data_IF_200837914879
#
_entry.id   IF_200837914879
#
_cell.length_a   1.000
_cell.length_b   1.000
_cell.length_c   1.000
_cell.angle_alpha   90.00
_cell.angle_beta   90.00
_cell.angle_gamma   90.00
#
_symmetry.space_group_name_H-M   'P 1'
#
loop_
_entity.id
_entity.type
_entity.pdbx_description
1 polymer ?
#
# COMPACT_ATOMS: atom_id res chain seq x y z
N UNK A 1 6.96 -13.61 -16.60
CA UNK A 1 5.90 -13.20 -16.60
C UNK A 1 5.61 -12.35 -15.47
N UNK A 2 5.05 -11.03 -15.56
CA UNK A 2 4.64 -9.95 -14.52
C UNK A 2 3.63 -10.45 -13.89
N UNK A 3 3.94 -10.87 -12.62
CA UNK A 3 2.81 -11.31 -11.85
C UNK A 3 2.06 -10.41 -10.62
N UNK A 4 2.88 -9.55 -10.75
CA UNK A 4 3.00 -8.05 -9.53
C UNK A 4 1.63 -6.95 -10.66
N UNK A 5 1.38 -6.43 -9.45
CA UNK A 5 0.80 -4.99 -10.45
C UNK A 5 0.66 -3.82 -9.35
N UNK A 6 1.50 -2.76 -9.54
CA UNK A 6 2.27 -1.60 -8.67
C UNK A 6 0.73 -0.99 -7.79
N UNK A 7 -0.29 -0.50 -8.79
CA UNK A 7 -0.70 0.39 -8.28
C UNK A 7 -2.58 0.20 -9.33
N UNK A 8 -3.27 0.57 -8.93
CA UNK A 8 -4.73 0.38 -9.56
C UNK A 8 -4.91 0.96 -11.02
N UNK A 9 -3.62 2.10 -11.52
CA UNK A 9 -3.83 2.13 -12.54
C UNK A 9 -3.26 1.05 -13.20
N UNK A 10 -2.24 0.22 -13.06
CA UNK A 10 -1.89 -0.50 -14.22
C UNK A 10 -2.62 -1.69 -14.19
N UNK A 11 -3.16 -1.99 -12.70
CA UNK A 11 -4.49 -2.88 -12.71
C UNK A 11 -5.40 -2.05 -14.14
N UNK A 12 -6.33 -1.49 -13.81
CA UNK A 12 -7.23 -1.17 -14.57
C UNK A 12 -6.72 -1.28 -16.14
N UNK A 13 -5.49 -0.79 -16.74
CA UNK A 13 -4.96 -1.04 -17.79
C UNK A 13 -4.66 -2.47 -18.12
N UNK A 14 -4.44 -3.47 -17.07
CA UNK A 14 -4.18 -4.71 -17.68
C UNK A 14 -5.59 -5.55 -17.67
N UNK A 15 -6.40 -5.27 -16.30
CA UNK A 15 -7.39 -6.06 -16.87
C UNK A 15 -8.69 -5.31 -18.24
N UNK A 16 -8.38 -3.90 -18.25
CA UNK A 16 -8.99 -3.78 -19.91
C UNK A 16 -8.39 -4.36 -20.77
N UNK A 17 -7.39 -4.93 -21.58
CA UNK A 17 -6.83 -5.39 -22.06
C UNK A 17 -7.09 -6.72 -21.89
N UNK A 18 -6.96 -7.49 -21.05
CA UNK A 18 -7.10 -8.45 -20.99
C UNK A 18 -8.67 -8.65 -21.24
N UNK A 19 -9.57 -7.87 -21.11
CA UNK A 19 -11.05 -7.91 -21.27
C UNK A 19 -11.42 -7.83 -22.71
N UNK A 20 -10.69 -6.67 -23.18
CA UNK A 20 -10.87 -7.00 -24.62
C UNK A 20 -10.90 -7.73 -25.64
N UNK A 21 -10.34 -9.41 -24.97
CA UNK A 21 -10.20 -10.33 -25.80
C UNK A 21 -10.65 -11.36 -25.36
N UNK A 22 -10.74 -11.35 -23.44
CA UNK A 22 -10.59 -12.98 -23.22
C UNK A 22 -12.16 -12.71 -22.24
N UNK A 23 -12.83 -11.87 -21.83
CA UNK A 23 -14.05 -11.69 -21.20
C UNK A 23 -14.77 -12.08 -21.54
N UNK A 24 -15.94 -13.14 -20.86
CA UNK A 24 -17.02 -13.35 -20.96
C UNK A 24 -18.40 -13.00 -19.96
N UNK A 25 -19.63 -14.06 -20.29
CA UNK A 25 -20.21 -13.64 -18.81
C UNK A 25 -19.97 -14.74 -18.72
N UNK A 26 -19.27 -15.78 -18.68
CA UNK A 26 -19.35 -16.64 -17.67
C UNK A 26 -18.00 -16.54 -16.84
N UNK A 27 -16.95 -15.15 -16.90
CA UNK A 27 -15.87 -15.00 -16.30
C UNK A 27 -16.16 -14.87 -15.30
N UNK A 28 -15.24 -15.31 -14.29
CA UNK A 28 -14.52 -15.35 -12.59
C UNK A 28 -13.89 -14.44 -12.33
N UNK A 29 -14.32 -13.73 -11.39
CA UNK A 29 -13.31 -12.68 -10.32
C UNK A 29 -13.10 -13.74 -9.29
N UNK A 30 -11.77 -13.72 -8.61
CA UNK A 30 -10.78 -14.44 -8.00
C UNK A 30 -10.02 -13.49 -7.11
N UNK A 31 -10.58 -13.18 -5.69
CA UNK A 31 -9.77 -12.22 -5.08
C UNK A 31 -8.99 -13.52 -3.93
N UNK A 32 -8.00 -13.39 -3.66
CA UNK A 32 -7.38 -14.48 -2.46
C UNK A 32 -6.49 -13.59 -1.33
N UNK A 33 -6.78 -13.88 -0.28
CA UNK A 33 -5.83 -13.21 1.20
C UNK A 33 -5.56 -14.17 1.10
N UNK A 34 -3.89 -13.46 1.67
CA UNK A 34 -2.99 -14.65 2.81
C UNK A 34 -3.36 -14.26 3.82
N UNK A 35 -3.95 -15.43 5.00
CA UNK A 35 -3.68 -15.37 6.64
C UNK A 35 -2.33 -14.91 6.98
N UNK A 36 -2.25 -13.85 7.58
CA UNK A 36 -1.55 -13.65 8.78
C UNK A 36 0.22 -13.98 8.13
N UNK A 37 0.29 -13.19 7.07
CA UNK A 37 1.52 -13.88 6.11
C UNK A 37 2.51 -13.24 6.73
N UNK A 38 2.93 -12.12 7.61
CA UNK A 38 4.33 -11.98 8.31
C UNK A 38 4.33 -12.76 9.21
N UNK A 39 3.36 -13.47 10.17
CA UNK A 39 3.73 -14.01 11.39
C UNK A 39 3.73 -15.65 11.07
N UNK A 40 3.54 -16.16 9.68
CA UNK A 40 3.04 -17.49 9.71
C UNK A 40 4.54 -17.99 8.79
N UNK A 41 4.99 -17.16 8.32
CA UNK A 41 6.18 -17.44 7.22
C UNK A 41 7.62 -18.36 8.68
N UNK A 42 7.82 -19.42 8.41
CA UNK A 42 8.85 -20.09 9.33
C UNK A 42 10.32 -19.00 9.01
N UNK A 43 10.76 -18.80 9.75
CA UNK A 43 12.03 -17.84 10.50
C UNK A 43 13.41 -18.21 9.31
N UNK A 44 13.53 -20.13 9.49
CA UNK A 44 14.48 -20.53 8.40
C UNK A 44 14.08 -20.59 7.20
N UNK A 45 12.52 -20.58 6.63
CA UNK A 45 11.84 -21.17 5.53
C UNK A 45 12.27 -19.43 4.34
N UNK A 46 11.73 -18.37 5.37
CA UNK A 46 12.11 -16.48 5.21
C UNK A 46 13.59 -16.49 4.41
N UNK A 47 14.67 -17.33 5.35
CA UNK A 47 16.35 -17.67 5.08
C UNK A 47 16.91 -17.98 3.73
N UNK A 48 15.88 -19.14 3.60
CA UNK A 48 15.97 -20.07 2.65
C UNK A 48 15.53 -19.75 1.55
N UNK A 49 14.30 -18.78 1.36
CA UNK A 49 13.60 -18.22 0.50
C UNK A 49 14.31 -17.58 -0.06
N UNK A 50 15.10 -16.47 0.71
CA UNK A 50 15.90 -15.20 0.10
C UNK A 50 17.15 -15.81 -0.72
N UNK A 51 17.47 -17.08 -0.42
CA UNK A 51 18.76 -17.86 -0.57
C UNK A 51 18.48 -17.80 -2.24
N UNK A 52 17.49 -19.17 -2.16
CA UNK A 52 16.77 -19.52 -3.47
C UNK A 52 16.20 -17.91 -4.47
N UNK A 53 16.36 -17.06 -3.65
CA UNK A 53 15.66 -16.02 -4.95
C UNK A 53 16.88 -15.56 -4.97
N UNK A 54 18.15 -14.97 -4.43
CA UNK A 54 19.04 -14.65 -5.26
C UNK A 54 20.34 -16.06 -6.13
N UNK A 55 19.77 -16.77 -5.87
CA UNK A 55 20.39 -18.05 -6.83
C UNK A 55 19.62 -18.18 -8.02
N UNK A 56 18.53 -17.97 -8.16
CA UNK A 56 17.40 -17.73 -9.14
C UNK A 56 17.34 -16.51 -10.06
N UNK A 57 17.76 -15.35 -9.64
CA UNK A 57 18.78 -14.23 -10.53
C UNK A 57 20.23 -14.30 -10.54
N UNK A 58 20.69 -15.26 -10.03
CA UNK A 58 22.14 -15.59 -10.46
C UNK A 58 22.84 -14.32 -9.32
N UNK A 59 22.44 -13.59 -8.56
CA UNK A 59 23.57 -12.76 -7.68
C UNK A 59 24.05 -13.39 -6.70
N UNK A 60 25.17 -13.44 -6.72
CA UNK A 60 26.24 -13.41 -5.74
C UNK A 60 26.47 -12.26 -4.92
N UNK A 61 25.98 -11.16 -5.26
CA UNK A 61 26.46 -10.26 -4.07
C UNK A 61 25.42 -9.05 -4.54
N UNK A 62 24.70 -8.01 -3.63
CA UNK A 62 23.86 -6.78 -3.69
C UNK A 62 24.56 -5.40 -3.03
N UNK A 63 24.74 -4.44 -4.09
CA UNK A 63 25.76 -3.43 -3.11
C UNK A 63 26.88 -3.36 -2.72
N UNK A 64 27.99 -4.65 -3.47
CA UNK A 64 29.08 -5.07 -2.69
C UNK A 64 29.31 -5.49 -1.63
N UNK A 65 27.86 -6.26 -1.21
CA UNK A 65 27.84 -7.05 -0.10
C UNK A 65 27.61 -8.93 -0.30
N UNK A 66 28.49 -10.07 -0.27
CA UNK A 66 28.28 -11.19 -0.51
C UNK A 66 27.00 -11.23 -0.07
N UNK A 67 26.37 -12.56 -0.75
CA UNK A 67 25.08 -13.34 -0.56
C UNK A 67 25.31 -13.89 0.86
N UNK A 68 26.71 -14.76 1.83
CA UNK A 68 26.47 -15.54 3.07
C UNK A 68 26.27 -14.31 3.73
N UNK A 69 26.56 -12.86 3.70
CA UNK A 69 26.72 -12.06 4.61
C UNK A 69 25.19 -11.72 4.87
N UNK A 70 24.95 -11.59 3.81
CA UNK A 70 23.52 -10.99 3.63
C UNK A 70 22.42 -12.28 4.24
N UNK A 71 22.55 -13.31 3.75
CA UNK A 71 21.85 -14.64 4.44
C UNK A 71 22.15 -14.77 6.07
N UNK A 72 23.54 -14.36 6.52
CA UNK A 72 23.78 -14.29 8.01
C UNK A 72 23.26 -13.10 8.44
N UNK A 73 23.13 -12.06 8.26
CA UNK A 73 22.35 -10.36 8.46
C UNK A 73 20.98 -10.61 8.70
N UNK A 74 20.13 -11.61 7.40
CA UNK A 74 18.85 -11.79 7.35
C UNK A 74 18.26 -12.91 8.80
N UNK A 75 19.23 -14.05 8.65
CA UNK A 75 18.79 -15.03 9.70
C UNK A 75 19.19 -14.34 10.99
N UNK A 76 20.29 -13.06 11.41
CA UNK A 76 19.99 -12.50 12.62
C UNK A 76 19.01 -11.62 13.02
N UNK A 77 18.10 -10.51 11.99
CA UNK A 77 17.45 -9.55 12.57
C UNK A 77 16.15 -10.56 12.41
N UNK A 78 15.36 -11.63 11.65
CA UNK A 78 14.14 -12.43 11.81
C UNK A 78 14.60 -13.37 13.16
N UNK A 79 15.70 -13.81 13.68
CA UNK A 79 15.97 -14.91 14.87
C UNK A 79 16.04 -14.15 15.77
N UNK A 80 16.10 -12.30 16.04
CA UNK A 80 16.45 -11.91 17.26
C UNK A 80 15.57 -10.68 17.28
N UNK A 81 14.37 -11.16 16.93
CA UNK A 81 12.63 -10.17 17.13
C UNK A 81 12.11 -10.68 18.73
N UNK A 82 12.23 -9.09 19.57
CA UNK A 82 11.69 -9.42 20.89
C UNK A 82 10.82 -8.51 20.96
N UNK A 83 9.80 -8.33 21.71
CA UNK A 83 9.00 -7.12 22.00
C UNK A 83 8.35 -7.51 23.49
N UNK A 84 7.86 -6.20 24.20
CA UNK A 84 7.66 -6.12 25.45
C UNK A 84 6.29 -5.81 25.06
N UNK A 85 5.74 -6.66 26.42
CA UNK A 85 4.02 -6.76 26.50
C UNK A 85 3.10 -6.57 27.87
N UNK A 86 2.45 -6.43 28.47
CA UNK A 86 2.07 -6.33 30.00
C UNK A 86 2.83 -6.78 30.82
N UNK A 87 4.21 -6.28 30.91
CA UNK A 87 5.24 -6.41 31.84
C UNK A 87 6.21 -7.48 31.60
N UNK A 88 6.20 -7.50 30.12
CA UNK A 88 6.96 -8.83 29.93
C UNK A 88 7.76 -8.91 28.73
N UNK A 89 9.15 -9.46 28.40
CA UNK A 89 9.29 -9.42 27.17
C UNK A 89 9.08 -11.42 26.52
N UNK A 90 8.94 -10.87 25.28
CA UNK A 90 8.85 -12.58 24.43
C UNK A 90 9.76 -12.52 23.26
N UNK A 91 9.89 -12.92 22.73
CA UNK A 91 11.05 -13.66 21.89
C UNK A 91 10.05 -13.86 20.12
N UNK A 92 9.66 -13.40 19.63
CA UNK A 92 8.82 -14.36 17.97
C UNK A 92 9.52 -15.36 17.41
N UNK A 93 9.27 -16.39 17.87
CA UNK A 93 9.56 -17.52 17.32
C UNK A 93 9.23 -17.85 15.95
N UNK A 94 8.64 -16.86 15.21
CA UNK A 94 7.46 -17.57 13.87
C UNK A 94 7.57 -16.45 13.28
N UNK A 95 7.45 -16.08 11.86
CA UNK A 95 7.76 -14.77 11.47
C UNK A 95 8.46 -13.84 11.43
N UNK A 96 8.05 -12.70 11.02
CA UNK A 96 9.13 -11.47 11.17
C UNK A 96 8.17 -10.40 11.86
N UNK A 97 8.93 -9.70 12.43
CA UNK A 97 8.24 -8.28 13.20
C UNK A 97 7.79 -7.46 12.02
N UNK A 98 6.09 -7.39 12.59
CA UNK A 98 5.16 -6.53 11.69
C UNK A 98 5.88 -5.19 11.44
N UNK A 99 6.02 -4.55 10.19
CA UNK A 99 6.81 -2.99 9.89
C UNK A 99 8.02 -3.47 10.02
N UNK A 100 9.17 -4.40 10.25
CA UNK A 100 10.26 -4.58 9.75
C UNK A 100 10.18 -4.51 8.29
N UNK A 101 11.38 -3.52 7.43
CA UNK A 101 11.54 -3.53 6.05
C UNK A 101 11.94 -4.74 5.78
N UNK A 102 12.51 -5.57 6.20
CA UNK A 102 12.80 -6.64 6.29
C UNK A 102 12.34 -8.13 6.27
N UNK A 103 11.07 -7.84 6.76
CA UNK A 103 9.62 -8.81 7.16
C UNK A 103 9.20 -8.71 5.94
N UNK A 104 8.47 -7.38 5.34
CA UNK A 104 8.13 -7.34 3.85
C UNK A 104 9.14 -8.17 2.65
N UNK A 105 10.24 -7.91 2.45
CA UNK A 105 11.34 -8.47 1.67
C UNK A 105 11.31 -10.04 1.74
N UNK A 106 11.21 -10.27 2.90
CA UNK A 106 11.21 -12.12 3.22
C UNK A 106 9.85 -12.70 2.57
N UNK A 107 8.82 -11.87 3.50
CA UNK A 107 7.70 -12.63 2.58
C UNK A 107 7.28 -12.09 1.62
N UNK A 108 7.61 -11.05 0.70
CA UNK A 108 7.74 -11.58 -1.06
C UNK A 108 8.20 -12.74 -1.64
N UNK A 109 9.91 -12.55 -0.84
CA UNK A 109 10.76 -13.87 -1.42
C UNK A 109 10.00 -15.21 -1.10
N UNK A 110 9.48 -15.35 -0.31
CA UNK A 110 8.87 -16.82 0.21
C UNK A 110 7.06 -17.20 -0.75
N UNK A 111 6.38 -16.00 -1.00
CA UNK A 111 5.23 -15.85 -1.75
C UNK A 111 5.85 -15.92 -3.66
N UNK A 112 7.03 -15.34 -3.43
CA UNK A 112 7.74 -15.74 -5.18
C UNK A 112 7.72 -16.87 -5.38
N UNK A 113 7.99 -18.18 -4.61
CA UNK A 113 7.92 -19.38 -4.87
C UNK A 113 6.60 -20.07 -4.73
N UNK A 114 5.43 -19.78 -3.81
CA UNK A 114 4.49 -20.49 -3.15
C UNK A 114 3.56 -19.78 -4.75
N UNK A 115 3.71 -18.95 -4.80
CA UNK A 115 2.93 -18.66 -6.27
C UNK A 115 3.14 -19.08 -7.66
N UNK A 116 4.22 -19.84 -7.89
CA UNK A 116 4.47 -20.38 -9.51
C UNK A 116 3.37 -21.37 -9.93
N UNK A 117 3.12 -22.30 -9.08
CA UNK A 117 1.90 -23.13 -9.35
C UNK A 117 0.39 -22.58 -9.75
N UNK A 118 0.35 -21.75 -9.40
CA UNK A 118 -0.76 -20.63 -9.12
C UNK A 118 -0.26 -19.67 -10.76
N UNK A 119 0.71 -18.79 -10.66
CA UNK A 119 1.24 -18.40 -12.40
C UNK A 119 1.04 -19.06 -12.94
N UNK A 120 1.61 -20.71 -13.21
CA UNK A 120 2.06 -21.60 -14.33
C UNK A 120 0.62 -21.89 -14.74
N UNK A 121 -0.54 -21.98 -13.71
CA UNK A 121 -1.71 -22.62 -13.77
C UNK A 121 -2.40 -21.65 -14.77
N UNK A 122 -2.54 -20.27 -14.57
CA UNK A 122 -3.43 -18.88 -15.00
C UNK A 122 -2.55 -19.05 -16.27
N UNK A 123 -1.04 -18.99 -16.31
CA UNK A 123 -0.94 -19.17 -18.00
C UNK A 123 -1.49 -20.03 -18.70
N UNK A 124 -1.78 -21.03 -18.57
CA UNK A 124 -1.78 -22.24 -19.21
C UNK A 124 -3.79 -22.30 -19.61
N UNK A 125 -4.27 -21.33 -18.65
CA UNK A 125 -5.59 -21.23 -18.86
C UNK A 125 -6.22 -20.01 -19.31
N UNK A 126 -4.86 -19.20 -19.75
CA UNK A 126 -5.07 -17.83 -20.21
C UNK A 126 -5.86 -16.75 -19.28
N UNK A 127 -5.88 -17.11 -18.14
CA UNK A 127 -6.56 -16.49 -17.10
C UNK A 127 -5.41 -15.10 -16.87
N UNK A 128 -5.68 -13.84 -16.14
CA UNK A 128 -4.67 -13.08 -15.63
C UNK A 128 -5.05 -13.44 -14.22
N UNK A 129 -4.04 -13.46 -13.85
CA UNK A 129 -2.94 -13.25 -12.53
C UNK A 129 -2.33 -12.23 -11.88
N UNK A 130 -2.69 -11.70 -11.16
CA UNK A 130 -1.44 -10.75 -9.95
C UNK A 130 -1.48 -10.66 -8.49
N UNK A 131 -0.44 -10.30 -7.69
CA UNK A 131 -0.51 -10.27 -6.86
C UNK A 131 0.01 -8.78 -5.99
N UNK A 132 -0.31 -8.46 -4.95
CA UNK A 132 0.02 -7.38 -4.42
C UNK A 132 0.42 -7.83 -2.74
N UNK A 133 1.25 -8.23 -2.40
CA UNK A 133 1.62 -8.31 -1.46
C UNK A 133 1.02 -9.34 -0.67
N UNK A 134 0.27 -9.66 0.05
CA UNK A 134 -1.10 -10.62 0.53
C UNK A 134 -2.14 -10.97 -0.25
N UNK A 135 -2.39 -9.93 -0.98
CA UNK A 135 -3.52 -10.31 -1.73
C UNK A 135 -3.28 -10.79 -3.17
N UNK A 136 -4.24 -11.72 -4.06
CA UNK A 136 -4.03 -11.84 -5.48
C UNK A 136 -4.90 -11.79 -5.82
N UNK A 137 -5.41 -11.72 -7.05
CA UNK A 137 -6.11 -11.20 -7.97
C UNK A 137 -6.26 -12.33 -9.03
N UNK A 138 -7.19 -13.15 -9.25
CA UNK A 138 -7.70 -13.84 -10.59
C UNK A 138 -8.70 -13.51 -11.68
N UNK A 139 -8.65 -13.15 -13.24
CA UNK A 139 -9.51 -13.46 -13.84
C UNK A 139 -9.99 -14.60 -14.32
N UNK A 140 -10.68 -15.26 -14.70
CA UNK A 140 -10.91 -16.57 -15.37
C UNK A 140 -12.12 -17.43 -16.13
N UNK A 141 -11.93 -17.67 -17.54
CA UNK A 141 -13.21 -18.44 -17.62
C UNK A 141 -13.31 -19.49 -17.83
N UNK A 142 -12.62 -20.60 -16.32
CA UNK A 142 -12.46 -21.52 -15.14
C UNK A 142 -13.74 -21.45 -14.63
N UNK A 143 -14.45 -22.32 -14.62
CA UNK A 143 -15.75 -22.60 -13.88
C UNK A 143 -15.40 -22.18 -12.40
N UNK A 144 -16.24 -21.57 -11.61
CA UNK A 144 -16.62 -21.21 -10.46
C UNK A 144 -16.04 -22.71 -9.48
N UNK A 145 -16.51 -23.59 -9.61
CA UNK A 145 -16.27 -24.72 -8.75
C UNK A 145 -15.46 -25.50 -9.17
N UNK A 146 -14.96 -25.25 -10.23
CA UNK A 146 -13.00 -25.85 -10.62
C UNK A 146 -12.24 -24.96 -9.87
N UNK A 147 -12.29 -23.46 -9.79
CA UNK A 147 -11.71 -22.99 -9.15
C UNK A 147 -12.10 -23.10 -7.93
N UNK A 148 -12.80 -23.08 -6.94
CA UNK A 148 -12.36 -23.46 -5.27
C UNK A 148 -11.78 -24.82 -5.57
N UNK A 149 -12.12 -25.85 -5.83
CA UNK A 149 -11.14 -26.90 -5.99
C UNK A 149 -9.85 -26.90 -6.24
N UNK A 150 -9.64 -25.70 -7.06
CA UNK A 150 -8.26 -25.10 -7.20
C UNK A 150 -7.80 -24.71 -5.82
N UNK A 151 -8.21 -23.59 -5.19
CA UNK A 151 -7.80 -22.87 -4.22
C UNK A 151 -7.61 -24.09 -2.85
N UNK A 152 -8.24 -24.68 -2.72
CA UNK A 152 -8.26 -25.91 -2.17
C UNK A 152 -6.93 -26.83 -2.14
N UNK A 153 -6.54 -27.05 -3.08
CA UNK A 153 -4.91 -27.97 -3.60
C UNK A 153 -4.12 -27.02 -3.50
N UNK A 154 -3.94 -24.93 -3.99
CA UNK A 154 -3.04 -24.31 -3.18
C UNK A 154 -2.81 -24.21 -2.02
N UNK A 155 -3.91 -24.43 -1.15
CA UNK A 155 -3.73 -24.29 0.06
C UNK A 155 -3.12 -25.75 0.87
N UNK A 156 -2.97 -26.72 -0.15
CA UNK A 156 -2.04 -27.65 0.29
C UNK A 156 -0.91 -28.14 0.07
N UNK A 157 -0.39 -26.90 -1.07
CA UNK A 157 0.72 -26.64 -1.07
C UNK A 157 1.58 -26.35 -0.34
N UNK A 158 1.80 -25.44 0.84
CA UNK A 158 2.48 -24.99 1.67
C UNK A 158 1.65 -25.17 2.95
N UNK A 159 2.47 -25.64 4.37
CA UNK A 159 1.83 -25.85 5.28
C UNK A 159 1.85 -24.27 6.20
N UNK A 160 2.18 -23.27 5.50
CA UNK A 160 2.93 -21.67 6.44
C UNK A 160 1.68 -21.20 5.36
N UNK A 161 0.77 -21.08 4.31
CA UNK A 161 0.36 -20.15 4.05
C UNK A 161 -1.30 -20.96 3.80
N UNK A 162 -2.26 -20.05 4.10
CA UNK A 162 -3.61 -20.15 3.79
C UNK A 162 -4.22 -18.85 3.02
N UNK A 163 -5.02 -19.58 1.65
CA UNK A 163 -5.22 -18.50 1.21
C UNK A 163 -7.01 -18.51 1.44
N UNK A 164 -7.23 -17.52 1.81
CA UNK A 164 -9.07 -17.57 1.68
C UNK A 164 -9.49 -16.93 0.90
N UNK A 165 -10.40 -17.14 -0.21
CA UNK A 165 -11.09 -17.00 -1.33
C UNK A 165 -12.69 -16.49 -1.17
N UNK A 166 -12.25 -15.15 -2.26
CA UNK A 166 -14.18 -14.98 -2.86
C UNK A 166 -13.79 -15.12 -3.96
N UNK A 167 -14.95 -15.37 -4.69
CA UNK A 167 -14.93 -15.82 -6.07
C UNK A 167 -16.32 -15.46 -6.17
N UNK A 168 -16.81 -14.70 -7.61
CA UNK A 168 -17.40 -14.04 -7.98
C UNK A 168 -17.74 -13.39 -9.46
N UNK A 169 -18.65 -12.42 -9.49
CA UNK A 169 -18.72 -12.18 -10.85
C UNK A 169 -18.14 -10.31 -10.43
N UNK A 170 -17.89 -10.11 -8.94
CA UNK A 170 -17.59 -8.87 -8.71
C UNK A 170 -16.19 -9.30 -7.83
N UNK A 171 -15.58 -8.26 -8.01
CA UNK A 171 -14.01 -8.71 -7.17
C UNK A 171 -13.47 -6.93 -6.54
N UNK A 172 -12.64 -7.27 -5.37
CA UNK A 172 -12.59 -5.74 -4.93
C UNK A 172 -10.69 -6.35 -4.78
N UNK A 173 -9.97 -4.98 -5.62
CA UNK A 173 -8.78 -5.42 -5.19
C UNK A 173 -7.84 -4.39 -5.17
N UNK A 174 -6.77 -4.20 -4.42
CA UNK A 174 -6.39 -2.29 -4.41
C UNK A 174 -7.32 -1.33 -3.88
N UNK A 175 -7.78 -0.19 -4.65
CA UNK A 175 -8.64 0.54 -4.52
C UNK A 175 -9.83 0.78 -5.79
N UNK A 176 -9.68 -0.73 -6.38
CA UNK A 176 -10.77 -0.52 -7.23
C UNK A 176 -11.66 -1.81 -7.16
N UNK A 177 -12.77 -1.55 -7.62
CA UNK A 177 -14.14 -3.03 -7.47
C UNK A 177 -14.33 -2.85 -9.10
N UNK A 178 -14.10 -4.02 -9.30
CA UNK A 178 -14.36 -4.86 -10.88
C UNK A 178 -15.26 -5.60 -10.67
N UNK A 179 -16.50 -5.24 -11.68
CA UNK A 179 -17.73 -6.31 -11.93
C UNK A 179 -17.40 -6.87 -13.19
N UNK A 180 -17.80 -7.94 -13.48
CA UNK A 180 -18.41 -8.75 -14.86
C UNK A 180 -20.05 -8.08 -14.99
N UNK A 181 -20.65 -7.17 -16.09
CA UNK A 181 -22.17 -7.42 -16.18
C UNK A 181 -22.39 -8.17 -17.62
N UNK A 182 -22.28 -9.43 -17.17
CA UNK A 182 -22.69 -10.32 -18.57
C UNK A 182 -21.73 -9.94 -19.75
N UNK A 183 -20.29 -9.99 -19.20
CA UNK A 183 -19.47 -9.63 -20.73
C UNK A 183 -18.49 -8.63 -20.64
N UNK A 184 -19.26 -7.77 -20.00
CA UNK A 184 -18.85 -5.91 -20.06
C UNK A 184 -18.18 -5.78 -18.36
N UNK A 185 -17.20 -5.65 -18.72
CA UNK A 185 -15.89 -4.88 -17.83
C UNK A 185 -16.55 -3.78 -17.10
N UNK A 186 -16.73 -3.44 -15.90
CA UNK A 186 -17.26 -2.31 -15.29
C UNK A 186 -16.33 -1.93 -14.20
N UNK A 187 -15.69 -1.44 -14.06
CA UNK A 187 -14.80 -1.03 -12.88
C UNK A 187 -15.32 0.32 -12.52
N UNK A 188 -14.68 0.98 -11.03
CA UNK A 188 -15.51 1.89 -10.33
C UNK A 188 -14.12 2.34 -8.83
N UNK A 189 -14.33 3.39 -8.25
CA UNK A 189 -12.97 3.03 -7.21
C UNK A 189 -13.77 2.49 -6.06
N UNK A 190 -13.44 2.07 -4.99
CA UNK A 190 -13.51 0.99 -3.95
C UNK A 190 -13.68 1.69 -2.81
N UNK A 191 -14.66 1.67 -2.04
CA UNK A 191 -14.66 2.12 -1.09
C UNK A 191 -15.01 1.21 0.40
N UNK A 192 -14.05 0.95 1.04
CA UNK A 192 -14.45 -0.40 2.37
C UNK A 192 -15.42 0.75 3.27
N UNK A 193 -16.81 -0.21 3.42
CA UNK A 193 -17.87 -0.13 4.16
C UNK A 193 -17.40 0.74 5.89
N UNK A 194 -16.42 -0.09 5.86
CA UNK A 194 -15.66 0.35 7.53
C UNK A 194 -15.28 1.99 7.41
N UNK A 195 -14.93 2.47 6.50
CA UNK A 195 -14.08 3.36 6.10
C UNK A 195 -15.06 4.66 6.46
N UNK A 196 -14.84 5.30 7.24
CA UNK A 196 -15.52 7.00 7.46
C UNK A 196 -14.85 7.31 6.27
N UNK A 197 -15.69 8.68 5.43
CA UNK A 197 -14.81 9.70 4.87
C UNK A 197 -14.12 10.83 5.05
N UNK A 198 -12.43 10.19 5.77
CA UNK A 198 -11.88 10.96 6.65
C UNK A 198 -10.86 10.84 5.76
N UNK A 199 -10.84 12.57 5.28
CA UNK A 199 -9.52 13.49 4.45
C UNK A 199 -9.10 13.89 5.62
N UNK A 200 -7.49 14.23 5.33
CA UNK A 200 -7.00 14.89 6.57
C UNK A 200 -7.58 16.12 6.33
N UNK A 201 -8.06 16.51 7.86
CA UNK A 201 -9.26 18.12 7.92
C UNK A 201 -8.42 19.47 7.23
N UNK A 202 -9.20 20.32 6.66
CA UNK A 202 -8.61 21.20 6.28
C UNK A 202 -7.74 22.38 7.08
N UNK A 203 -8.32 22.40 8.59
CA UNK A 203 -7.75 22.89 9.42
C UNK A 203 -6.63 22.27 10.28
N UNK A 204 -6.56 21.11 9.68
CA UNK A 204 -4.88 20.38 10.01
C UNK A 204 -3.86 21.61 9.90
N UNK A 205 -2.89 21.17 11.06
CA UNK A 205 -1.65 22.39 10.94
C UNK A 205 -0.79 21.15 9.43
N UNK A 206 -0.82 21.31 8.34
CA UNK A 206 -0.24 20.47 7.23
C UNK A 206 0.08 21.55 6.41
N UNK A 207 0.88 21.32 5.61
CA UNK A 207 1.43 21.91 4.45
C UNK A 207 0.58 22.17 3.37
N UNK A 208 0.07 23.73 2.89
CA UNK A 208 -1.00 23.51 1.73
C UNK A 208 -0.95 22.64 0.90
N UNK A 209 0.73 22.52 0.50
CA UNK A 209 0.43 21.67 -0.93
C UNK A 209 -0.11 20.27 -0.66
N UNK A 210 0.10 20.46 0.27
CA UNK A 210 -0.54 18.44 0.84
C UNK A 210 -2.10 18.90 0.74
N UNK A 211 -2.48 19.73 1.32
CA UNK A 211 -4.29 19.99 1.15
C UNK A 211 -4.74 20.10 -0.24
N UNK A 212 -4.17 20.51 -1.07
CA UNK A 212 -4.17 21.09 -2.70
C UNK A 212 -4.21 19.46 -3.43
N UNK A 213 -3.45 18.48 -2.80
CA UNK A 213 -3.14 17.03 -3.90
C UNK A 213 -4.23 16.29 -3.47
N UNK A 214 -4.85 16.60 -2.33
CA UNK A 214 -5.75 15.24 -1.45
C UNK A 214 -7.11 15.19 -3.01
N UNK A 215 -7.57 16.85 -3.28
CA UNK A 215 -9.05 16.74 -4.31
C UNK A 215 -8.40 16.43 -5.26
N UNK A 216 -7.10 16.97 -5.90
CA UNK A 216 -6.58 16.29 -6.98
C UNK A 216 -6.28 15.01 -7.29
N UNK A 217 -5.55 14.48 -6.14
CA UNK A 217 -5.28 12.20 -6.49
C UNK A 217 -6.47 12.13 -6.35
N UNK A 218 -7.69 12.44 -5.86
CA UNK A 218 -9.11 12.17 -5.52
C UNK A 218 -9.60 11.60 -7.17
N UNK A 219 -9.77 13.07 -7.34
CA UNK A 219 -10.34 13.56 -8.94
C UNK A 219 -9.87 12.34 -9.77
N UNK A 220 -8.42 12.94 -10.27
CA UNK A 220 -7.58 11.63 -11.43
C UNK A 220 -7.86 10.38 -10.48
N UNK A 221 -7.93 10.20 -9.58
CA UNK A 221 -8.38 8.42 -9.17
C UNK A 221 -10.13 8.41 -10.17
N UNK A 222 -10.84 9.14 -9.59
CA UNK A 222 -12.22 8.61 -9.87
C UNK A 222 -12.29 8.45 -11.32
N UNK A 223 -11.41 9.51 -12.16
CA UNK A 223 -11.73 9.75 -13.57
C UNK A 223 -10.96 7.85 -14.07
N UNK A 224 -9.81 8.18 -13.37
CA UNK A 224 -9.10 6.06 -13.71
C UNK A 224 -9.77 5.37 -13.62
N UNK A 225 -10.43 4.94 -12.48
CA UNK A 225 -11.22 3.95 -12.06
C UNK A 225 -13.24 3.82 -12.68
N UNK A 226 -13.28 4.55 -12.97
CA UNK A 226 -14.55 5.01 -12.91
C UNK A 226 -15.27 4.37 -14.82
N UNK A 227 -15.16 3.49 -14.87
CA UNK A 227 -15.81 3.08 -16.80
C UNK A 227 -16.22 3.57 -17.04
N UNK A 228 -17.71 4.39 -16.53
CA UNK A 228 -18.56 4.97 -17.13
C UNK A 228 -18.62 6.40 -16.52
N UNK A 229 -19.77 7.94 -17.31
CA UNK A 229 -19.73 8.74 -16.66
C UNK A 229 -20.64 8.81 -15.35
N UNK A 230 -21.42 7.91 -15.58
CA UNK A 230 -22.18 8.28 -14.13
C UNK A 230 -21.44 7.31 -12.87
N UNK A 231 -21.07 6.31 -12.98
CA UNK A 231 -20.14 6.06 -12.22
C UNK A 231 -19.09 7.26 -11.78
N UNK A 232 -18.59 7.63 -13.18
CA UNK A 232 -17.47 8.94 -12.50
C UNK A 232 -18.43 10.02 -11.72
N UNK A 233 -19.84 10.35 -12.10
CA UNK A 233 -20.19 11.66 -11.16
C UNK A 233 -21.04 11.31 -10.05
N UNK A 234 -21.17 10.29 -9.79
CA UNK A 234 -21.33 9.40 -8.18
C UNK A 234 -19.97 9.62 -7.62
N UNK A 235 -19.15 9.32 -7.76
CA UNK A 235 -17.36 9.21 -7.28
C UNK A 235 -17.06 10.90 -7.08
N UNK A 236 -17.11 11.57 -8.23
CA UNK A 236 -16.53 13.19 -8.17
C UNK A 236 -18.06 13.45 -7.11
N UNK A 237 -19.30 13.35 -6.85
CA UNK A 237 -20.49 13.92 -5.55
C UNK A 237 -19.91 13.28 -4.36
N UNK A 238 -19.40 12.14 -4.53
CA UNK A 238 -19.08 11.33 -3.09
C UNK A 238 -17.34 12.42 -2.55
N UNK A 239 -16.44 12.45 -3.37
CA UNK A 239 -15.32 13.08 -3.17
C UNK A 239 -15.80 14.52 -2.41
N UNK A 240 -16.38 15.10 -3.11
CA UNK A 240 -16.68 16.89 -3.02
C UNK A 240 -17.63 16.52 -1.56
N UNK A 241 -18.53 15.99 -0.70
CA UNK A 241 -19.60 15.27 -0.27
C UNK A 241 -18.31 15.68 1.05
N UNK A 242 -17.20 14.08 0.64
CA UNK A 242 -16.28 13.67 1.56
C UNK A 242 -15.42 15.08 2.22
N UNK A 243 -14.99 15.85 1.09
CA UNK A 243 -13.94 17.16 1.55
C UNK A 243 -14.84 18.00 2.42
N UNK A 244 -16.21 18.43 2.00
CA UNK A 244 -16.72 18.95 2.13
C UNK A 244 -17.00 19.31 4.15
N UNK A 245 -17.07 17.65 4.62
CA UNK A 245 -17.32 16.93 5.96
C UNK A 245 -15.77 17.52 6.46
N UNK A 246 -15.10 17.35 5.70
CA UNK A 246 -13.33 17.60 6.43
C UNK A 246 -12.84 19.09 5.84
N UNK A 247 -13.95 19.48 6.38
CA UNK A 247 -13.94 21.20 6.03
C UNK A 247 -13.38 22.04 4.94
N UNK A 248 -12.96 21.52 4.36
CA UNK A 248 -12.37 22.02 3.11
C UNK A 248 -13.31 23.18 1.89
N UNK A 249 -12.77 24.07 2.21
CA UNK A 249 -13.75 25.10 1.13
C UNK A 249 -14.10 24.81 -0.20
N UNK A 250 -15.37 24.59 -0.95
CA UNK A 250 -16.04 24.65 -2.13
C UNK A 250 -15.15 25.10 -2.86
N UNK A 251 -14.52 26.26 -2.91
CA UNK A 251 -14.23 27.30 -3.90
C UNK A 251 -12.26 26.60 -4.17
N UNK A 252 -12.14 26.21 -3.02
CA UNK A 252 -10.42 25.82 -2.93
C UNK A 252 -10.32 23.78 -3.83
N UNK A 253 -11.49 23.34 -3.51
CA UNK A 253 -12.00 22.09 -4.05
C UNK A 253 -11.89 21.92 -5.51
N UNK A 254 -12.97 22.98 -6.06
CA UNK A 254 -13.51 23.33 -7.47
C UNK A 254 -12.20 23.66 -8.39
N UNK A 255 -10.78 24.81 -7.50
CA UNK A 255 -9.94 24.89 -8.12
C UNK A 255 -8.69 23.52 -8.47
N UNK A 256 -8.73 22.72 -7.44
CA UNK A 256 -8.04 21.75 -7.60
C UNK A 256 -8.46 20.58 -8.70
N UNK A 257 -9.63 20.88 -9.00
CA UNK A 257 -10.39 20.35 -10.12
C UNK A 257 -10.09 20.51 -11.06
N UNK A 258 -10.45 21.94 -11.13
CA UNK A 258 -9.96 22.70 -12.75
C UNK A 258 -8.08 22.23 -12.89
N UNK A 259 -7.49 22.65 -11.71
CA UNK A 259 -5.96 22.21 -11.89
C UNK A 259 -5.43 20.86 -12.37
N UNK A 260 -6.68 19.93 -11.96
CA UNK A 260 -6.29 18.50 -13.06
C UNK A 260 -6.93 18.42 -14.28
N UNK A 261 -8.01 19.17 -14.95
CA UNK A 261 -8.29 19.27 -16.10
C UNK A 261 -7.40 20.45 -17.00
N UNK A 262 -6.59 20.96 -16.76
CA UNK A 262 -6.07 21.94 -17.49
C UNK A 262 -4.36 20.90 -17.35
N UNK A 263 -4.31 20.29 -16.31
CA UNK A 263 -2.90 19.51 -16.14
C UNK A 263 -3.13 18.45 -17.69
N UNK A 264 -4.04 17.82 -17.52
CA UNK A 264 -4.22 16.86 -18.88
C UNK A 264 -5.05 17.23 -19.90
N UNK A 265 -4.82 18.54 -20.14
CA UNK A 265 -5.37 19.06 -21.28
C UNK A 265 -6.78 18.81 -21.85
N UNK A 266 -7.63 18.91 -20.92
CA UNK A 266 -8.98 17.85 -21.27
C UNK A 266 -10.40 18.85 -20.96
N UNK A 267 -11.09 19.14 -21.51
CA UNK A 267 -12.73 19.87 -21.49
C UNK A 267 -13.14 18.77 -19.92
N UNK A 268 -13.97 19.66 -19.37
CA UNK A 268 -14.84 19.04 -18.34
C UNK A 268 -16.02 17.85 -18.76
N UNK A 269 -15.98 16.76 -18.23
CA UNK A 269 -16.14 15.34 -18.36
C UNK A 269 -17.84 15.79 -18.56
N UNK A 270 -17.96 15.34 -19.80
CA UNK A 270 -19.68 14.75 -19.84
C UNK A 270 -20.09 13.44 -20.73
N UNK A 271 -21.33 12.95 -20.50
CA UNK A 271 -21.70 11.86 -20.88
C UNK A 271 -20.93 11.39 -22.84
N UNK A 272 -20.99 12.29 -23.19
CA UNK A 272 -20.25 12.35 -24.43
C UNK A 272 -18.91 12.14 -24.87
N UNK A 273 -17.94 12.91 -23.83
CA UNK A 273 -16.72 12.88 -24.33
C UNK A 273 -15.87 11.91 -22.89
N UNK A 274 -16.37 11.72 -21.59
CA UNK A 274 -16.07 11.11 -21.04
C UNK A 274 -15.39 10.07 -21.05
N UNK A 275 -15.69 8.97 -22.55
CA UNK A 275 -14.42 7.54 -22.63
C UNK A 275 -13.03 8.45 -23.30
N UNK A 276 -13.35 9.09 -23.88
CA UNK A 276 -11.98 10.33 -24.63
C UNK A 276 -10.51 10.44 -23.35
N UNK A 277 -11.83 11.34 -22.47
CA UNK A 277 -11.00 12.17 -21.54
C UNK A 277 -10.41 10.57 -20.37
N UNK A 278 -11.21 9.82 -19.97
CA UNK A 278 -10.96 8.66 -19.27
C UNK A 278 -9.26 7.83 -20.15
N UNK A 279 -9.61 7.93 -21.59
CA UNK A 279 -8.20 7.49 -22.15
C UNK A 279 -6.88 7.98 -22.23
N UNK A 280 -7.27 9.83 -21.91
CA UNK A 280 -5.94 10.23 -21.51
C UNK A 280 -5.37 10.31 -20.17
N UNK A 281 -6.77 10.17 -19.23
CA UNK A 281 -5.99 9.14 -17.79
C UNK A 281 -5.00 8.10 -17.74
N UNK A 282 -5.96 7.51 -18.57
CA UNK A 282 -5.04 6.03 -18.25
C UNK A 282 -3.84 6.04 -18.95
N UNK A 283 -3.89 6.86 -20.18
CA UNK A 283 -2.52 6.60 -20.99
C UNK A 283 -1.34 7.77 -20.53
N UNK A 284 -2.18 8.98 -19.60
CA UNK A 284 -0.88 9.36 -19.33
C UNK A 284 0.46 8.65 -18.45
N UNK A 285 1.23 8.76 -18.53
CA UNK A 285 2.45 7.88 -17.65
C UNK A 285 2.22 8.21 -16.59
N UNK A 286 2.31 7.36 -15.75
CA UNK A 286 3.01 7.81 -14.26
C UNK A 286 4.34 8.68 -14.70
N UNK A 287 4.30 9.91 -14.87
CA UNK A 287 5.17 10.27 -15.24
C UNK A 287 6.03 10.72 -13.83
N UNK A 288 7.06 9.47 -13.74
CA UNK A 288 7.94 10.35 -12.88
C UNK A 288 8.52 11.47 -13.42
N UNK A 289 8.30 12.21 -13.37
CA UNK A 289 8.73 13.68 -12.47
C UNK A 289 9.55 13.12 -11.82
N UNK A 290 10.58 13.19 -12.47
CA UNK A 290 11.98 13.05 -11.29
C UNK A 290 11.56 14.42 -10.69
N UNK A 291 10.95 13.68 -8.92
CA UNK A 291 11.04 14.30 -8.24
C UNK A 291 12.66 15.44 -8.48
N UNK A 292 12.23 16.72 -8.57
CA UNK A 292 13.56 17.80 -8.87
C UNK A 292 14.15 17.85 -7.94
N UNK A 293 15.01 17.04 -8.16
CA UNK A 293 16.56 17.21 -7.23
C UNK A 293 16.24 18.77 -6.70
N UNK A 294 16.38 18.72 -5.27
CA UNK A 294 16.36 19.66 -4.47
C UNK A 294 17.97 20.00 -4.77
N UNK A 295 18.02 21.25 -5.87
CA UNK A 295 19.29 21.66 -5.47
C UNK A 295 19.94 22.66 -3.81
N UNK A 296 21.21 21.84 -3.31
CA UNK A 296 21.08 21.78 -2.08
C UNK A 296 22.47 23.01 -1.97
N UNK A 297 22.87 23.51 -3.51
CA UNK A 297 23.38 24.98 -3.57
C UNK A 297 22.62 25.95 -3.22
N UNK A 298 21.58 25.92 -3.34
CA UNK A 298 20.23 26.88 -3.10
C UNK A 298 19.22 26.97 -1.78
N UNK A 299 19.03 25.38 -1.63
CA UNK A 299 18.14 25.12 -0.37
C UNK A 299 18.97 24.47 0.70
N UNK A 300 18.51 24.91 2.14
CA UNK A 300 18.65 24.53 3.35
C UNK A 300 18.09 24.00 4.02
N UNK A 301 17.83 22.36 4.43
CA UNK A 301 16.41 21.82 5.26
C UNK A 301 17.25 22.31 6.46
N UNK A 302 16.21 23.35 7.29
CA UNK A 302 15.74 23.52 8.72
C UNK A 302 15.08 22.73 9.59
N UNK A 303 14.92 21.38 10.10
CA UNK A 303 14.44 20.52 11.22
C UNK A 303 14.09 21.48 12.41
N UNK A 304 13.00 21.44 13.02
CA UNK A 304 12.49 22.01 14.45
C UNK A 304 11.66 21.08 15.42
N UNK A 305 11.73 21.22 16.48
CA UNK A 305 11.36 19.94 17.44
C UNK A 305 10.15 21.09 17.17
N UNK A 306 8.88 19.83 16.97
CA UNK A 306 7.41 20.74 17.15
C UNK A 306 6.43 20.77 18.80
N UNK A 307 6.53 21.81 19.32
CA UNK A 307 6.24 22.17 20.63
C UNK A 307 4.72 22.82 20.29
N UNK A 308 3.66 22.52 21.42
CA UNK A 308 2.48 23.00 21.13
C UNK A 308 2.54 24.78 22.05
N UNK A 309 2.05 25.36 20.83
CA UNK A 309 2.33 26.98 20.81
C UNK A 309 3.23 27.41 19.45
N UNK A 310 3.90 26.91 18.83
CA UNK A 310 4.99 26.89 17.50
C UNK A 310 3.60 26.98 16.28
N UNK A 311 2.58 27.20 16.57
CA UNK A 311 1.99 27.21 14.75
C UNK A 311 2.14 28.14 13.83
N UNK A 312 2.86 29.33 14.19
CA UNK A 312 3.57 30.29 13.60
C UNK A 312 5.03 30.26 13.72
N UNK A 313 5.36 29.36 13.73
CA UNK A 313 7.13 29.54 14.02
C UNK A 313 7.62 29.20 12.89
N UNK A 314 7.06 28.47 11.24
CA UNK A 314 7.87 28.88 10.15
C UNK A 314 7.52 30.12 9.81
N UNK A 315 6.46 30.26 9.51
CA UNK A 315 6.46 32.14 8.84
C UNK A 315 7.00 32.69 9.77
N UNK A 316 7.27 33.10 11.48
CA UNK A 316 8.05 33.74 12.15
C UNK A 316 10.07 33.56 11.54
N UNK A 317 10.00 31.90 11.33
CA UNK A 317 11.45 31.78 11.10
C UNK A 317 12.19 32.48 9.71
N UNK A 318 10.80 32.53 8.67
CA UNK A 318 11.02 33.17 7.32
C UNK A 318 11.20 34.54 6.92
N UNK A 319 10.15 35.13 8.32
CA UNK A 319 10.77 36.77 8.28
C UNK A 319 12.33 37.16 8.79
N UNK A 320 12.52 36.39 9.83
CA UNK A 320 13.86 36.40 10.99
C UNK A 320 14.96 36.21 9.18
N UNK A 321 14.83 35.12 8.87
CA UNK A 321 15.91 34.71 7.88
C UNK A 321 15.83 35.54 6.82
N UNK A 322 14.74 36.44 6.00
CA UNK A 322 14.96 37.99 5.51
C UNK A 322 15.86 38.71 6.20
N UNK A 323 15.13 39.33 7.55
CA UNK A 323 15.57 40.02 8.37
C UNK A 323 16.83 40.04 8.68
N UNK A 324 17.52 38.88 8.94
CA UNK A 324 19.01 39.07 9.27
C UNK A 324 19.62 38.44 7.92
N UNK A 325 19.73 37.98 7.00
CA UNK A 325 20.38 37.32 5.92
C UNK A 325 20.06 38.28 4.46
N UNK A 326 19.18 38.79 4.39
CA UNK A 326 18.83 39.72 3.21
C UNK A 326 20.29 40.34 2.59
N UNK A 327 20.93 40.74 3.09
CA UNK A 327 22.22 41.32 2.93
C UNK A 327 23.49 40.49 2.64
N UNK A 328 23.56 38.79 3.17
CA UNK A 328 24.92 38.45 3.25
C UNK A 328 24.85 37.60 2.22
N UNK A 329 26.01 36.89 2.11
CA UNK A 329 26.28 36.10 0.59
C UNK A 329 25.29 34.83 0.81
N UNK A 330 24.34 34.70 2.01
CA UNK A 330 24.06 33.31 1.71
C UNK A 330 22.23 34.12 1.77
N UNK A 331 22.00 35.51 1.19
CA UNK A 331 20.73 36.25 0.26
C UNK A 331 19.65 34.91 -0.38
N UNK A 332 20.20 34.51 -1.13
CA UNK A 332 20.07 33.14 -2.21
C UNK A 332 19.66 32.22 -1.93
N UNK A 333 20.19 31.49 -0.67
CA UNK A 333 19.81 30.41 0.27
C UNK A 333 18.20 30.25 0.50
N UNK A 334 17.32 29.13 -0.12
CA UNK A 334 16.10 29.36 0.31
C UNK A 334 15.76 28.24 1.83
N UNK A 335 15.61 28.59 2.90
CA UNK A 335 15.40 27.91 4.12
C UNK A 335 14.11 27.17 3.72
N UNK A 336 14.42 25.62 3.69
CA UNK A 336 13.03 24.73 3.86
C UNK A 336 12.87 24.48 5.29
N UNK A 337 12.16 24.71 6.10
CA UNK A 337 11.52 24.46 7.47
C UNK A 337 10.77 23.24 7.61
N UNK A 338 11.11 22.28 8.27
CA UNK A 338 9.75 20.82 8.60
C UNK A 338 9.99 20.59 9.77
N UNK A 339 8.97 20.14 10.46
CA UNK A 339 8.89 19.80 11.79
C UNK A 339 9.30 18.32 11.87
N UNK A 340 10.55 18.25 12.91
CA UNK A 340 10.70 16.61 13.84
C UNK A 340 10.72 16.35 14.73
N UNK A 341 9.76 15.23 15.09
CA UNK A 341 9.51 14.69 16.09
C UNK A 341 10.84 14.40 16.47
N UNK A 342 11.63 14.82 17.67
CA UNK A 342 12.54 14.03 18.13
C UNK A 342 11.96 12.45 19.26
N UNK A 343 12.88 11.57 18.02
CA UNK A 343 12.65 10.08 18.52
C UNK A 343 12.98 10.13 20.24
N UNK A 344 12.73 9.16 21.22
CA UNK A 344 12.88 8.56 22.13
C UNK A 344 13.02 7.54 22.73
N UNK A 345 14.20 6.73 23.29
CA UNK A 345 13.81 5.68 23.54
C UNK A 345 13.75 4.46 23.08
N UNK A 346 12.06 4.82 23.36
CA UNK A 346 10.99 4.12 23.05
C UNK A 346 10.86 3.93 21.94
N UNK A 347 10.76 4.72 20.82
CA UNK A 347 10.41 4.98 19.67
C UNK A 347 11.82 4.01 18.63
N UNK A 348 13.08 3.58 18.79
CA UNK A 348 14.08 3.18 18.58
C UNK A 348 13.62 1.69 19.25
N UNK A 349 13.21 1.32 19.99
CA UNK A 349 13.21 0.02 21.21
C UNK A 349 11.60 -0.53 20.73
N UNK A 350 10.43 0.05 20.22
CA UNK A 350 9.11 -0.41 19.96
C UNK A 350 8.62 0.40 18.75
N UNK A 351 8.43 -0.43 18.24
CA UNK A 351 7.88 -0.41 16.26
C UNK A 351 6.43 -0.50 16.30
N UNK A 352 5.50 -1.60 17.17
CA UNK A 352 3.83 -0.88 17.54
C UNK A 352 4.03 -2.51 18.27
N UNK A 353 2.93 -2.62 19.13
CA UNK A 353 2.17 -3.11 19.94
C UNK A 353 1.34 -3.86 19.26
N UNK A 354 1.61 -5.43 19.02
CA UNK A 354 0.45 -6.32 18.14
C UNK A 354 -0.50 -6.01 18.82
N UNK A 355 -2.03 -6.51 17.73
CA UNK A 355 -3.26 -6.61 17.69
C UNK A 355 -3.88 -7.64 18.84
N UNK A 356 -4.76 -7.51 20.09
CA UNK A 356 -4.95 -8.53 21.19
C UNK A 356 -5.75 -10.07 20.58
N UNK A 357 -5.99 -9.81 19.26
CA UNK A 357 -6.23 -11.52 18.56
C UNK A 357 -5.53 -11.68 18.12
N UNK A 358 -4.06 -11.84 18.17
CA UNK A 358 -2.99 -13.02 17.81
C UNK A 358 -2.44 -14.16 18.97
N UNK A 359 -3.34 -13.26 20.47
CA UNK A 359 -2.96 -14.32 21.96
C UNK A 359 -3.82 -15.80 21.28
N UNK A 360 -3.27 -16.93 20.51
CA UNK A 360 -2.86 -18.09 20.82
C UNK A 360 -2.35 -18.95 21.65
N UNK A 361 -2.55 -18.89 23.07
CA UNK A 361 -1.55 -19.52 23.88
C UNK A 361 -1.98 -20.53 23.84
N UNK A 362 -0.96 -21.61 23.86
CA UNK A 362 -0.65 -22.94 23.52
C UNK A 362 -0.86 -23.35 25.26
N UNK A 363 -2.01 -24.36 25.49
CA UNK A 363 -2.38 -24.78 27.07
C UNK A 363 -1.64 -25.49 26.89
N UNK A 364 -0.28 -25.70 27.31
CA UNK A 364 0.85 -26.86 27.45
C UNK A 364 2.06 -26.38 28.30
N UNK A 365 1.63 -26.02 29.02
CA UNK A 365 2.57 -25.44 30.26
C UNK A 365 1.83 -25.06 31.14
N UNK A 366 1.21 -25.66 32.37
CA UNK A 366 0.96 -25.03 33.61
C UNK A 366 0.84 -26.49 34.32
N UNK A 367 2.21 -26.80 34.57
CA UNK A 367 2.04 -27.72 35.43
C UNK A 367 4.28 -27.04 36.60
N UNK A 368 3.78 -26.89 37.45
CA UNK A 368 4.84 -26.61 38.80
C UNK A 368 4.71 -24.84 38.67
N UNK A 369 4.71 -24.12 40.04
CA UNK A 369 4.58 -25.12 41.13
C UNK A 369 4.01 -23.57 42.15
N UNK A 370 3.44 -23.56 43.19
CA UNK A 370 4.04 -23.39 44.55
C UNK A 370 2.45 -23.04 45.40
N UNK A 371 2.65 -23.74 46.66
CA UNK A 371 2.13 -23.91 48.06
C UNK A 371 2.28 -22.26 48.56
N UNK A 372 1.18 -22.28 49.27
CA UNK A 372 1.46 -21.33 50.44
C UNK A 372 1.57 -20.09 50.94
N UNK A 373 1.30 -19.65 51.93
CA UNK A 373 0.20 -19.56 52.71
C UNK A 373 -0.81 -18.62 52.87
N UNK A 374 -2.28 -18.86 53.17
CA UNK A 374 -3.00 -17.91 53.90
C UNK A 374 -2.69 -16.91 55.16
N UNK A 375 -3.25 -15.68 54.92
CA UNK A 375 -3.10 -15.13 56.23
C UNK A 375 -4.16 -13.97 55.92
N UNK A 376 -5.86 -14.22 57.14
CA UNK A 376 -6.54 -13.46 57.13
C UNK A 376 -7.45 -12.47 56.23
#
# INVERSE_FOLDING_TARGET
MNTTVKNGLQLIQQVERWSATCLTPATSFVTMDVTDLYTMIPQEGGVAAIKKLMEAFGLRQIDGVKKEIILALTRFVITNNYFYLDGSYYKQIRGGAMGSPLTLTIANAYMFFVERPISKWANRTCSLYYRYIDDLFIMSNVHADILKGLVKFWNRLDNNIVFSECIGHTAEYLDVKLENRGGKLVSKVYHKPSYEPYFLPFTSIHALHIKKNIPYVALVRAIRYSSSYNTFKREEAYICMSLLLNKYPIQFVLEQFERVLQKFQCAVPTQKNYSKIRRIFLNAAVNGEKKAEIDFEVNIFCHFSFLKGMQDFPTRFHQLWKDCFSDTAICNIKPIVGSKRLDNLQDYLVKKKPHNSCLQLNPSTRHATNNGPSIT
#
